data_IF_764040921436
#
_entry.id   IF_764040921436
#
_cell.length_a   1.000
_cell.length_b   1.000
_cell.length_c   1.000
_cell.angle_alpha   90.00
_cell.angle_beta   90.00
_cell.angle_gamma   90.00
#
_symmetry.space_group_name_H-M   'P 1'
#
loop_
_entity.id
_entity.type
_entity.pdbx_description
1 polymer ?
#
# COMPACT_ATOMS: atom_id res chain seq x y z
N UNK A 1 -10.04 -13.61 54.10
CA UNK A 1 -10.70 -13.05 52.93
C UNK A 1 -9.75 -12.89 51.82
N UNK A 2 -10.06 -14.00 50.49
CA UNK A 2 -9.24 -14.13 49.42
C UNK A 2 -9.39 -13.02 48.59
N UNK A 3 -8.30 -11.87 48.33
CA UNK A 3 -8.80 -11.25 46.92
C UNK A 3 -8.56 -11.50 45.95
N UNK A 4 -9.63 -11.69 45.06
CA UNK A 4 -9.36 -12.19 43.53
C UNK A 4 -9.27 -11.04 42.52
N UNK A 5 -8.02 -10.66 42.84
CA UNK A 5 -7.58 -9.75 41.49
C UNK A 5 -8.00 -10.59 39.80
N UNK A 6 -9.10 -8.91 39.83
CA UNK A 6 -9.37 -8.98 38.47
C UNK A 6 -8.56 -8.44 37.63
N UNK A 7 -7.73 -9.11 36.72
CA UNK A 7 -6.99 -8.86 35.73
C UNK A 7 -7.58 -8.25 34.38
N UNK A 8 -7.91 -7.29 34.43
CA UNK A 8 -8.76 -6.43 33.14
C UNK A 8 -7.63 -6.85 32.22
N UNK A 9 -8.18 -6.77 30.91
CA UNK A 9 -7.48 -6.98 29.40
C UNK A 9 -6.45 -6.20 29.28
N UNK A 10 -5.21 -6.10 29.25
CA UNK A 10 -4.59 -4.75 28.70
C UNK A 10 -4.30 -4.39 26.77
N UNK A 11 -5.09 -3.53 27.05
CA UNK A 11 -5.35 -2.48 25.87
C UNK A 11 -4.32 -2.25 25.37
N UNK A 12 -3.56 -3.30 24.60
CA UNK A 12 -2.73 -3.37 23.01
C UNK A 12 -3.05 -1.44 22.22
N UNK A 13 -1.64 -0.98 23.44
CA UNK A 13 -1.88 0.24 21.97
C UNK A 13 -1.12 -0.02 20.89
N UNK A 14 -2.08 -0.06 19.85
CA UNK A 14 -1.63 0.16 18.21
C UNK A 14 -1.04 1.16 18.06
N UNK A 15 0.58 1.36 17.98
CA UNK A 15 1.21 2.91 17.20
C UNK A 15 0.29 3.50 16.38
N UNK A 16 0.04 4.65 16.40
CA UNK A 16 -0.21 5.18 15.39
C UNK A 16 0.34 5.01 13.86
N UNK A 17 -0.72 4.52 13.11
CA UNK A 17 -0.01 5.05 11.41
C UNK A 17 0.61 6.46 11.33
N UNK A 18 1.94 6.61 10.88
CA UNK A 18 2.79 7.44 10.95
C UNK A 18 3.24 7.53 9.64
N UNK A 19 3.69 9.11 8.90
CA UNK A 19 3.67 9.41 7.49
C UNK A 19 2.51 9.21 6.73
N UNK A 20 2.10 9.33 5.66
CA UNK A 20 1.75 9.84 4.26
C UNK A 20 1.00 9.03 3.24
N UNK A 21 0.44 8.46 2.90
CA UNK A 21 0.12 7.58 1.62
C UNK A 21 -0.42 8.21 0.14
N UNK A 22 0.69 7.82 -0.67
CA UNK A 22 0.50 8.96 -2.02
C UNK A 22 -0.42 7.58 -3.27
N UNK A 23 -1.13 8.46 -3.84
CA UNK A 23 -1.22 7.95 -5.70
C UNK A 23 -0.12 8.26 -6.75
N UNK A 24 0.32 7.19 -6.95
CA UNK A 24 1.23 7.73 -8.36
C UNK A 24 1.02 7.03 -9.81
N UNK A 25 1.71 7.88 -10.52
CA UNK A 25 1.76 7.00 -11.87
C UNK A 25 3.32 5.57 -11.46
N UNK A 26 3.13 4.75 -12.84
CA UNK A 26 3.65 3.39 -12.55
C UNK A 26 5.08 3.63 -12.22
N UNK A 27 5.88 4.40 -11.94
CA UNK A 27 7.49 4.57 -11.75
C UNK A 27 7.60 5.29 -10.49
N UNK A 28 6.19 5.85 -10.10
CA UNK A 28 6.75 6.85 -8.89
C UNK A 28 7.11 7.92 -9.22
N UNK A 29 7.25 8.86 -10.48
CA UNK A 29 8.00 9.79 -10.80
C UNK A 29 6.73 11.38 -10.54
N UNK A 30 5.91 10.86 -10.63
CA UNK A 30 4.45 11.91 -10.41
C UNK A 30 3.79 11.11 -9.70
N UNK A 31 3.92 11.81 -8.34
CA UNK A 31 3.26 11.83 -6.98
C UNK A 31 2.19 12.22 -6.65
N UNK A 32 0.23 12.22 -6.22
CA UNK A 32 -0.36 12.87 -6.15
C UNK A 32 -0.97 13.92 -6.75
N UNK A 33 -0.52 12.90 -8.20
CA UNK A 33 -1.41 13.42 -9.88
C UNK A 33 -2.60 13.93 -9.13
N UNK A 34 -3.71 13.52 -8.22
CA UNK A 34 -5.01 13.81 -7.96
C UNK A 34 -6.22 12.91 -9.30
N UNK A 35 -5.39 13.12 -10.45
CA UNK A 35 -6.41 12.69 -11.64
C UNK A 35 -5.29 11.49 -12.39
N UNK A 36 -5.88 10.90 -13.05
CA UNK A 36 -5.39 10.24 -13.81
C UNK A 36 -6.73 9.58 -15.15
N UNK A 37 -5.96 9.20 -16.18
CA UNK A 37 -6.73 9.20 -17.28
C UNK A 37 -7.77 7.75 -17.17
N UNK A 38 -6.75 6.69 -17.15
CA UNK A 38 -7.34 5.03 -16.67
C UNK A 38 -7.10 4.70 -15.27
N UNK A 39 -7.79 3.84 -14.63
CA UNK A 39 -8.10 3.29 -13.27
C UNK A 39 -6.81 2.38 -13.96
N UNK A 40 -5.83 1.90 -14.75
CA UNK A 40 -4.92 1.05 -14.57
C UNK A 40 -3.49 1.80 -14.78
N UNK A 41 -3.66 3.14 -15.14
CA UNK A 41 -2.56 4.44 -14.52
C UNK A 41 -2.44 4.51 -12.93
N UNK A 42 -3.22 4.07 -12.01
CA UNK A 42 -3.21 4.37 -10.44
C UNK A 42 -2.30 3.59 -9.46
N UNK A 43 -1.27 3.94 -9.52
CA UNK A 43 -0.21 3.31 -8.34
C UNK A 43 -0.19 3.56 -6.75
N UNK A 44 -0.09 2.83 -6.08
CA UNK A 44 0.30 3.05 -4.64
C UNK A 44 1.98 3.28 -4.51
N UNK A 45 2.54 4.45 -3.79
CA UNK A 45 3.73 4.68 -3.89
C UNK A 45 3.99 4.68 -2.17
N UNK A 46 5.44 3.81 -1.71
CA UNK A 46 5.36 4.77 -0.52
C UNK A 46 6.14 6.01 0.43
N UNK A 47 6.03 7.07 -0.41
CA UNK A 47 6.53 8.29 -0.61
C UNK A 47 7.20 8.80 -1.61
N UNK A 48 7.90 10.26 -1.43
CA UNK A 48 8.75 10.63 -2.41
C UNK A 48 9.83 10.45 -2.61
N UNK A 49 10.60 10.38 -3.88
CA UNK A 49 12.05 10.44 -3.65
C UNK A 49 13.00 11.07 -2.96
N UNK A 50 12.45 12.46 -3.44
CA UNK A 50 13.38 13.96 -2.96
C UNK A 50 13.15 14.14 -1.31
N UNK A 51 12.46 13.42 -0.42
CA UNK A 51 12.38 13.47 0.96
C UNK A 51 10.84 13.62 1.36
N UNK A 52 10.25 14.46 1.75
CA UNK A 52 8.63 14.05 2.33
C UNK A 52 8.09 13.40 3.26
N UNK A 53 6.94 13.06 3.36
CA UNK A 53 6.55 11.83 4.66
C UNK A 53 6.50 10.23 3.86
N UNK A 54 7.04 9.66 4.70
CA UNK A 54 6.90 8.33 4.07
C UNK A 54 6.02 7.56 4.95
N UNK A 55 5.51 6.05 4.93
CA UNK A 55 5.18 4.91 5.85
C UNK A 55 6.36 4.96 6.58
N UNK A 56 6.06 4.43 7.96
CA UNK A 56 7.12 3.49 8.37
C UNK A 56 7.20 1.83 8.28
N UNK A 57 8.58 1.57 8.40
CA UNK A 57 8.64 0.33 8.32
C UNK A 57 7.54 -0.72 8.93
N UNK A 58 6.99 -1.74 8.39
CA UNK A 58 6.12 -2.52 8.47
C UNK A 58 5.32 -3.21 7.25
N UNK A 59 4.25 -4.25 7.80
CA UNK A 59 3.43 -4.54 6.89
C UNK A 59 1.97 -3.79 6.94
N UNK A 60 1.24 -3.89 5.64
CA UNK A 60 -0.08 -2.86 5.71
C UNK A 60 -1.10 -3.82 4.39
N UNK A 61 -1.92 -3.35 4.58
CA UNK A 61 -3.24 -3.71 3.76
C UNK A 61 -3.29 -2.08 3.05
N UNK A 62 -3.75 -2.21 1.53
CA UNK A 62 -4.83 -1.29 1.25
C UNK A 62 -6.18 -1.36 0.70
N UNK A 63 -6.82 -0.85 0.51
CA UNK A 63 -8.34 -0.76 -0.43
C UNK A 63 -8.56 0.57 -0.86
N UNK A 64 -9.14 0.48 -1.98
CA UNK A 64 -9.74 1.85 -2.76
C UNK A 64 -11.55 1.54 -2.68
N UNK A 65 -11.70 2.78 -2.06
CA UNK A 65 -13.11 2.87 -1.28
C UNK A 65 -13.94 4.36 -1.95
N UNK A 66 -15.49 4.23 -1.58
CA UNK A 66 -16.15 5.65 -2.09
C UNK A 66 -15.44 7.12 -1.34
N UNK A 67 -15.33 8.23 -1.66
CA UNK A 67 -14.46 8.94 -0.74
C UNK A 67 -15.18 9.38 0.38
N UNK A 68 -16.97 9.73 0.24
CA UNK A 68 -17.47 9.91 1.19
C UNK A 68 -18.22 9.05 2.71
N UNK A 69 -17.51 9.92 3.96
CA UNK A 69 -17.96 8.65 5.06
C UNK A 69 -18.04 7.41 5.61
N UNK A 70 -16.73 6.93 5.05
CA UNK A 70 -16.18 5.62 5.32
C UNK A 70 -16.82 4.60 4.09
N UNK A 71 -16.76 5.39 2.95
CA UNK A 71 -17.95 4.87 1.86
C UNK A 71 -17.22 3.22 1.22
N UNK A 72 -18.51 2.36 0.55
CA UNK A 72 -18.18 1.39 0.57
C UNK A 72 -17.06 1.20 -0.36
N UNK A 73 -16.76 -0.20 0.03
CA UNK A 73 -15.67 -0.80 -0.87
C UNK A 73 -15.54 -1.03 -2.35
N UNK A 74 -14.55 -0.45 -2.90
CA UNK A 74 -14.41 -0.52 -4.40
C UNK A 74 -13.48 -1.60 -5.06
N UNK A 75 -13.04 -1.82 -3.56
CA UNK A 75 -11.79 -2.83 -4.13
C UNK A 75 -12.68 -4.29 -4.38
N UNK A 76 -12.40 -4.91 -5.56
CA UNK A 76 -12.75 -6.83 -5.93
C UNK A 76 -12.73 -7.46 -5.59
N UNK A 77 -11.11 -7.85 -5.88
CA UNK A 77 -9.98 -8.71 -4.48
C UNK A 77 -10.28 -8.99 -3.36
N UNK A 78 -9.77 -10.52 -2.91
CA UNK A 78 -9.44 -10.67 -2.08
C UNK A 78 -8.66 -9.80 -1.18
N UNK A 79 -8.58 -9.54 0.04
CA UNK A 79 -7.81 -8.45 1.07
C UNK A 79 -6.15 -9.14 0.93
N UNK A 80 -6.28 -10.60 1.37
CA UNK A 80 -4.79 -11.00 1.07
C UNK A 80 -3.89 -10.35 -0.15
N UNK A 81 -4.53 -10.25 -1.33
CA UNK A 81 -3.86 -9.74 -2.56
C UNK A 81 -3.38 -8.07 -2.35
N UNK A 82 -3.66 -7.43 -1.58
CA UNK A 82 -3.58 -5.73 -1.13
C UNK A 82 -2.93 -5.90 0.28
N UNK A 83 -1.85 -7.29 0.60
CA UNK A 83 -0.94 -6.85 1.82
C UNK A 83 -0.05 -6.21 1.10
N UNK A 84 1.03 -5.57 1.66
CA UNK A 84 2.56 -4.94 1.26
C UNK A 84 3.51 -4.45 2.54
N UNK A 85 4.90 -4.77 2.27
CA UNK A 85 5.84 -4.32 2.87
C UNK A 85 6.64 -3.19 2.72
N UNK A 86 6.43 -2.25 3.62
CA UNK A 86 7.20 -0.90 3.68
C UNK A 86 8.70 -1.27 4.33
N UNK A 87 9.65 -1.30 3.61
CA UNK A 87 11.04 -1.16 4.25
C UNK A 87 11.91 -0.04 5.36
N UNK A 88 12.82 -0.57 5.83
CA UNK A 88 13.26 1.00 6.62
C UNK A 88 14.20 2.21 5.66
N UNK A 89 13.94 1.75 4.65
CA UNK A 89 14.12 3.21 3.55
C UNK A 89 12.75 4.08 3.49
N UNK A 90 11.65 3.35 3.61
CA UNK A 90 10.51 4.25 3.65
C UNK A 90 9.82 3.69 2.22
N UNK A 91 10.33 2.89 1.72
CA UNK A 91 9.47 2.20 0.13
C UNK A 91 9.05 0.96 0.16
N UNK A 92 8.17 0.51 -0.82
CA UNK A 92 7.09 -0.72 -0.63
C UNK A 92 8.79 -1.54 -1.10
N UNK A 93 8.76 -2.59 -0.25
CA UNK A 93 9.62 -3.73 -1.04
C UNK A 93 9.02 -4.67 -0.94
N UNK A 94 7.90 -5.21 -1.25
CA UNK A 94 7.36 -6.34 -1.16
C UNK A 94 5.70 -6.32 -1.31
N UNK A 95 4.76 -7.06 -2.18
CA UNK A 95 3.75 -7.64 -1.80
C UNK A 95 3.22 -8.78 -1.97
N UNK A 96 2.39 -9.45 -1.37
CA UNK A 96 1.90 -11.10 -1.61
C UNK A 96 0.90 -11.01 -2.40
N UNK A 97 0.65 -9.79 -3.28
CA UNK A 97 -0.70 -10.11 -4.19
C UNK A 97 -0.41 -10.26 -5.84
N UNK A 98 -1.19 -10.15 -6.25
CA UNK A 98 -0.73 -10.55 -7.70
C UNK A 98 -0.86 -8.80 -8.92
N UNK A 99 -1.08 -7.86 -8.08
CA UNK A 99 -0.54 -6.54 -8.66
C UNK A 99 -0.01 -6.25 -9.28
N UNK A 100 0.70 -5.51 -10.22
CA UNK A 100 1.22 -4.70 -11.21
C UNK A 100 2.53 -4.28 -10.04
N UNK A 101 3.66 -4.69 -10.58
CA UNK A 101 4.74 -3.59 -9.75
C UNK A 101 5.90 -3.15 -10.74
N UNK A 102 6.23 -1.78 -10.13
CA UNK A 102 7.04 -1.47 -11.35
C UNK A 102 8.44 -0.86 -9.93
N UNK A 103 9.33 -0.65 -10.47
CA UNK A 103 10.45 -0.37 -9.49
C UNK A 103 10.33 1.55 -9.70
N UNK A 104 10.85 2.03 -8.30
CA UNK A 104 10.73 3.69 -8.39
C UNK A 104 11.87 4.33 -9.28
N UNK A 105 11.57 5.32 -9.42
CA UNK A 105 12.30 6.09 -10.17
C UNK A 105 13.23 6.82 -9.84
N UNK A 106 13.73 6.96 -8.77
CA UNK A 106 14.40 7.68 -8.19
C UNK A 106 15.91 8.49 -8.56
N UNK A 107 16.33 9.41 -8.06
CA UNK A 107 17.52 9.58 -8.06
C UNK A 107 17.93 10.47 -6.91
N UNK A 108 19.21 9.81 -6.60
CA UNK A 108 19.99 8.70 -6.56
C UNK A 108 18.98 7.35 -6.34
N UNK A 109 19.43 6.56 -7.13
CA UNK A 109 18.54 5.18 -7.24
C UNK A 109 18.01 4.57 -5.62
N UNK A 110 16.57 4.48 -5.82
CA UNK A 110 16.66 3.61 -4.40
C UNK A 110 15.93 2.33 -4.82
N UNK A 111 16.18 1.21 -3.91
CA UNK A 111 15.01 0.02 -4.27
C UNK A 111 13.83 0.33 -3.40
N UNK A 112 12.80 0.22 -3.92
CA UNK A 112 11.66 0.50 -3.98
C UNK A 112 10.87 -0.26 -5.10
N UNK A 113 9.15 -0.27 -4.97
CA UNK A 113 8.31 -0.15 -5.70
C UNK A 113 7.10 0.65 -5.42
N UNK A 114 6.56 0.52 -6.79
CA UNK A 114 5.18 1.18 -6.63
C UNK A 114 4.16 -0.47 -6.72
N UNK A 115 2.59 -0.58 -6.38
CA UNK A 115 1.70 -0.95 -6.14
C UNK A 115 0.74 -0.83 -7.54
N UNK A 116 0.24 -1.55 -8.56
CA UNK A 116 -0.95 -0.96 -9.60
C UNK A 116 -2.01 -0.72 -8.50
N UNK A 117 -3.24 -0.17 -8.70
CA UNK A 117 -4.62 -0.56 -7.25
C UNK A 117 -5.70 -1.21 -7.96
N UNK A 118 -5.52 -1.44 -9.18
CA UNK A 118 -6.40 -2.31 -9.64
C UNK A 118 -6.20 -4.09 -9.68
N UNK A 119 -7.52 -4.58 -9.28
CA UNK A 119 -8.69 -4.34 -9.53
C UNK A 119 -9.79 -3.64 -8.47
N UNK A 120 -10.09 -2.40 -9.10
CA UNK A 120 -11.37 -1.82 -8.20
C UNK A 120 -12.57 -1.35 -9.35
N UNK A 121 -13.69 -1.35 -8.64
CA UNK A 121 -14.95 -0.94 -9.41
C UNK A 121 -15.13 0.58 -9.86
N UNK A 122 -15.97 0.91 -9.84
CA UNK A 122 -16.81 2.17 -10.27
C UNK A 122 -16.96 2.84 -9.42
N UNK A 123 -16.80 4.09 -9.22
CA UNK A 123 -16.81 5.18 -8.28
C UNK A 123 -18.53 6.23 -9.39
N UNK A 124 -19.42 6.21 -8.46
CA UNK A 124 -20.36 7.18 -9.19
C UNK A 124 -20.16 8.24 -9.84
N UNK A 125 -19.12 9.18 -9.39
CA UNK A 125 -18.04 10.39 -9.93
C UNK A 125 -17.10 10.61 -10.62
N UNK A 126 -16.33 8.95 -10.20
CA UNK A 126 -14.82 9.27 -10.83
C UNK A 126 -14.08 9.00 -9.78
N UNK A 127 -14.53 9.92 -8.42
CA UNK A 127 -13.38 10.06 -6.89
C UNK A 127 -13.92 9.03 -6.51
N UNK A 128 -11.94 8.56 -5.89
CA UNK A 128 -11.95 7.57 -5.50
C UNK A 128 -10.86 7.67 -4.17
N UNK A 129 -10.98 7.08 -2.84
CA UNK A 129 -10.16 7.32 -1.38
C UNK A 129 -9.19 5.84 -1.67
N UNK A 130 -7.87 5.90 -1.92
CA UNK A 130 -7.00 4.77 -1.49
C UNK A 130 -6.67 5.11 0.20
N UNK A 131 -7.27 3.55 0.51
CA UNK A 131 -6.69 3.96 2.33
C UNK A 131 -5.69 2.86 2.72
N UNK A 132 -4.67 2.83 3.34
CA UNK A 132 -3.49 2.02 3.85
C UNK A 132 -3.87 1.81 5.60
N UNK A 133 -3.53 1.00 6.09
CA UNK A 133 -3.72 0.32 7.35
C UNK A 133 -2.82 -0.44 7.71
N UNK A 134 -2.27 -0.38 8.95
CA UNK A 134 -1.40 -1.45 9.38
C UNK A 134 -1.72 -2.89 9.58
N UNK A 135 -1.19 -3.88 8.93
CA UNK A 135 -1.50 -5.05 8.97
C UNK A 135 -2.02 -5.90 10.25
N UNK A 136 -1.30 -5.22 11.22
CA UNK A 136 -1.80 -5.92 12.53
C UNK A 136 -3.19 -5.05 13.00
N UNK A 137 -3.70 -4.08 12.88
CA UNK A 137 -4.84 -3.54 12.94
C UNK A 137 -5.74 -3.95 11.82
N UNK A 138 -6.03 -4.33 11.06
CA UNK A 138 -6.87 -4.42 10.33
C UNK A 138 -7.08 -6.47 10.42
N UNK A 139 -5.75 -6.50 10.90
CA UNK A 139 -6.08 -8.31 11.02
C UNK A 139 -6.99 -8.19 12.18
N UNK A 140 -6.49 -7.33 13.33
CA UNK A 140 -7.32 -7.45 14.34
C UNK A 140 -9.30 -7.18 14.25
N UNK A 141 -9.34 -6.41 13.14
CA UNK A 141 -10.68 -6.22 13.01
C UNK A 141 -11.97 -7.53 12.58
N UNK A 142 -12.75 -8.15 13.14
CA UNK A 142 -13.81 -8.65 13.43
C UNK A 142 -14.64 -9.02 11.82
N UNK A 143 -14.22 -10.55 11.64
CA UNK A 143 -14.85 -10.71 10.34
C UNK A 143 -13.39 -10.86 9.63
N UNK A 144 -11.95 -10.50 9.73
CA UNK A 144 -11.15 -10.69 8.96
C UNK A 144 -10.48 -11.84 8.02
N UNK A 145 -10.51 -12.09 7.45
CA UNK A 145 -10.20 -13.04 6.16
C UNK A 145 -9.23 -12.58 5.34
N UNK A 146 -8.04 -13.22 5.26
CA UNK A 146 -7.27 -13.00 3.89
C UNK A 146 -7.87 -12.86 2.26
N UNK A 147 -9.01 -14.49 2.37
CA UNK A 147 -9.63 -15.00 1.74
C UNK A 147 -10.86 -13.68 1.05
N UNK A 148 -11.27 -13.02 1.76
CA UNK A 148 -12.41 -11.83 1.63
C UNK A 148 -12.55 -10.83 0.21
N UNK A 149 -13.30 -11.30 -0.70
CA UNK A 149 -13.32 -9.89 -1.62
C UNK A 149 -14.59 -8.77 -1.03
N UNK A 150 -14.94 -8.86 0.16
CA UNK A 150 -16.25 -7.92 0.78
C UNK A 150 -15.21 -6.93 1.93
N UNK A 151 -14.34 -7.81 2.28
CA UNK A 151 -13.80 -7.23 3.87
C UNK A 151 -13.20 -5.63 3.38
N UNK A 152 -14.05 -4.88 4.57
CA UNK A 152 -13.82 -3.47 4.16
C UNK A 152 -12.52 -3.27 5.67
N UNK A 153 -11.68 -2.06 5.87
CA UNK A 153 -11.23 -1.72 7.17
C UNK A 153 -12.20 -1.16 8.01
N UNK A 154 -12.28 -2.05 9.07
CA UNK A 154 -12.80 -1.42 10.29
C UNK A 154 -12.45 0.02 11.18
N UNK A 155 -13.10 0.58 11.45
CA UNK A 155 -13.43 2.04 11.78
C UNK A 155 -11.69 2.22 13.06
N UNK A 156 -11.88 1.37 13.46
CA UNK A 156 -10.29 1.56 14.39
C UNK A 156 -9.10 0.79 14.24
N UNK A 157 -8.81 0.48 12.63
CA UNK A 157 -7.87 0.51 11.78
C UNK A 157 -7.55 1.89 12.09
N UNK A 158 -5.72 1.88 11.87
CA UNK A 158 -5.43 3.23 12.09
C UNK A 158 -4.76 3.26 10.52
N UNK A 159 -5.74 4.05 10.10
CA UNK A 159 -5.73 4.13 8.87
C UNK A 159 -5.34 5.70 7.93
N UNK A 160 -4.60 5.88 7.18
CA UNK A 160 -4.60 6.49 6.31
C UNK A 160 -4.61 7.08 4.58
N UNK A 161 -5.15 8.05 4.38
CA UNK A 161 -5.94 7.76 3.25
C UNK A 161 -5.22 8.79 1.69
N UNK A 162 -5.91 8.76 0.79
CA UNK A 162 -5.17 9.76 0.09
C UNK A 162 -6.21 9.69 -1.21
N UNK A 163 -6.94 10.53 -1.80
CA UNK A 163 -7.60 11.03 -2.79
C UNK A 163 -7.48 11.25 -3.84
N UNK A 164 -7.78 10.74 -5.39
CA UNK A 164 -7.87 10.67 -6.70
C UNK A 164 -8.71 10.21 -7.49
N UNK A 165 -8.70 10.73 -8.82
CA UNK A 165 -9.64 11.00 -10.01
C UNK A 165 -9.34 10.21 -10.95
N UNK A 166 -10.46 9.23 -12.33
CA UNK A 166 -10.33 8.36 -13.09
C UNK A 166 -11.13 8.76 -13.80
N UNK A 167 -10.77 9.47 -14.75
CA UNK A 167 -11.87 9.53 -16.37
C UNK A 167 -11.09 10.48 -17.26
N UNK A 168 -11.43 10.76 -18.43
CA UNK A 168 -10.86 11.80 -19.44
C UNK A 168 -10.32 12.93 -18.90
N UNK A 169 -9.01 13.66 -18.63
CA UNK A 169 -8.89 14.72 -18.45
C UNK A 169 -9.55 15.73 -19.08
N UNK A 170 -10.35 16.68 -18.36
CA UNK A 170 -10.65 17.61 -19.57
C UNK A 170 -9.63 18.17 -20.17
N UNK A 171 -9.45 17.84 -21.20
CA UNK A 171 -8.16 18.72 -21.64
C UNK A 171 -9.16 20.30 -21.86
N UNK A 172 -8.82 20.97 -21.54
CA UNK A 172 -9.58 22.15 -21.50
C UNK A 172 -8.42 22.60 -22.98
N UNK A 173 -9.07 23.27 -23.83
CA UNK A 173 -7.93 23.65 -24.87
C UNK A 173 -7.09 24.40 -24.61
N UNK A 174 -5.64 23.91 -24.75
CA UNK A 174 -4.50 24.95 -24.01
C UNK A 174 -5.30 26.31 -24.49
N UNK A 175 -5.19 27.26 -22.83
CA UNK A 175 -5.40 28.27 -22.86
C UNK A 175 -5.02 29.56 -23.89
N UNK A 176 -5.29 30.09 -24.90
CA UNK A 176 -5.22 30.82 -25.60
C UNK A 176 -3.09 31.00 -25.20
N UNK A 177 -2.49 31.38 -26.01
CA UNK A 177 -1.08 31.75 -25.91
C UNK A 177 -1.18 33.09 -25.46
N UNK A 178 -0.67 34.04 -24.10
CA UNK A 178 -1.18 35.39 -23.63
C UNK A 178 -1.08 35.85 -24.74
N UNK A 179 -2.39 36.70 -25.00
CA UNK A 179 -1.89 37.81 -26.25
C UNK A 179 -1.59 39.08 -25.66
N UNK A 180 -0.55 39.43 -25.20
CA UNK A 180 0.15 40.49 -24.85
C UNK A 180 1.86 40.42 -25.32
N UNK A 181 2.18 40.79 -25.96
CA UNK A 181 3.84 41.19 -26.00
C UNK A 181 4.15 41.49 -24.57
N UNK A 182 5.61 41.87 -24.01
CA UNK A 182 5.75 42.39 -22.70
C UNK A 182 5.98 43.83 -23.24
N UNK A 183 4.79 44.69 -22.74
CA UNK A 183 5.20 46.02 -23.32
C UNK A 183 6.31 46.88 -22.55
N UNK A 184 7.51 46.56 -22.26
CA UNK A 184 8.47 47.71 -22.01
C UNK A 184 9.83 46.27 -22.50
N UNK A 185 10.50 47.51 -23.50
CA UNK A 185 11.97 46.82 -23.25
C UNK A 185 12.76 47.42 -21.44
N UNK A 186 13.83 46.39 -21.60
CA UNK A 186 14.60 46.57 -20.28
C UNK A 186 15.56 47.94 -20.49
N UNK A 187 15.19 48.88 -20.04
CA UNK A 187 15.62 50.27 -19.84
C UNK A 187 16.90 50.46 -19.07
N UNK A 188 17.98 49.13 -18.87
CA UNK A 188 19.52 49.54 -18.39
C UNK A 188 20.39 48.56 -19.21
N UNK A 189 21.39 48.98 -20.20
CA UNK A 189 22.63 48.04 -20.67
C UNK A 189 23.68 47.67 -19.24
N UNK A 190 23.83 46.42 -19.62
CA UNK A 190 24.75 45.66 -18.60
C UNK A 190 26.11 46.49 -18.86
N UNK A 191 26.40 47.71 -18.28
CA UNK A 191 27.49 48.61 -17.39
C UNK A 191 28.48 47.40 -17.05
N UNK A 192 29.23 46.32 -17.73
CA UNK A 192 31.08 46.04 -17.81
C UNK A 192 30.73 44.76 -18.46
N UNK A 193 32.50 44.78 -19.20
CA UNK A 193 32.28 43.94 -20.16
C UNK A 193 33.59 42.93 -18.99
N UNK A 194 33.80 41.61 -18.80
CA UNK A 194 34.14 40.66 -18.23
C UNK A 194 35.57 40.77 -18.35
N UNK A 195 36.53 41.37 -17.30
CA UNK A 195 37.89 41.61 -17.29
C UNK A 195 38.74 39.93 -17.56
N UNK A 196 38.92 39.72 -18.23
CA UNK A 196 40.19 38.66 -17.94
C UNK A 196 40.05 37.81 -18.68
N UNK A 197 40.70 36.71 -19.69
CA UNK A 197 40.83 35.62 -20.36
C UNK A 197 40.97 34.61 -19.71
N UNK A 198 40.62 33.13 -19.40
CA UNK A 198 41.37 32.23 -18.53
C UNK A 198 42.68 31.92 -19.11
N UNK A 199 43.71 32.37 -18.05
CA UNK A 199 45.36 32.16 -18.48
C UNK A 199 45.42 30.63 -17.95
N UNK A 200 44.99 29.64 -18.58
CA UNK A 200 46.30 28.39 -18.47
C UNK A 200 45.77 27.44 -19.27
N UNK A 201 46.42 26.64 -20.23
CA UNK A 201 45.91 25.20 -21.45
C UNK A 201 46.04 24.01 -20.37
N UNK A 202 44.77 23.50 -20.56
CA UNK A 202 45.18 21.75 -19.99
C UNK A 202 45.97 20.99 -19.88
N UNK A 203 47.22 20.56 -19.41
CA UNK A 203 48.21 19.78 -19.22
C UNK A 203 48.05 18.76 -18.82
N UNK A 204 47.58 17.36 -19.89
CA UNK A 204 47.54 16.37 -19.29
C UNK A 204 47.11 15.51 -20.40
N UNK A 205 47.80 14.72 -21.28
CA UNK A 205 47.59 13.86 -22.45
C UNK A 205 46.25 12.93 -21.92
N UNK A 206 45.53 12.07 -22.22
CA UNK A 206 44.79 10.70 -21.73
C UNK A 206 45.73 9.50 -22.09
N UNK A 207 46.12 9.08 -20.65
CA UNK A 207 46.27 7.74 -20.30
C UNK A 207 45.72 6.73 -21.29
N UNK A 208 46.63 6.12 -21.73
CA UNK A 208 45.95 4.80 -22.69
C UNK A 208 45.60 3.64 -22.44
N UNK A 209 44.06 3.50 -23.43
CA UNK A 209 43.43 2.18 -22.94
C UNK A 209 44.12 1.15 -22.24
N UNK A 210 43.09 0.34 -21.33
CA UNK A 210 43.87 -0.79 -20.75
C UNK A 210 43.77 -2.01 -22.16
N UNK A 211 44.84 -2.82 -21.92
CA UNK A 211 44.84 -3.58 -22.73
C UNK A 211 44.78 -4.65 -21.51
N UNK A 212 43.72 -6.09 -21.72
CA UNK A 212 43.75 -7.14 -21.73
C UNK A 212 42.42 -8.02 -21.68
N UNK A 213 42.22 -8.72 -22.74
CA UNK A 213 41.26 -9.50 -23.45
C UNK A 213 41.29 -10.95 -22.44
N UNK A 214 40.10 -10.96 -21.80
CA UNK A 214 39.87 -12.36 -20.91
C UNK A 214 40.28 -13.70 -21.52
N UNK A 215 41.29 -14.34 -21.87
CA UNK A 215 41.53 -16.22 -22.47
C UNK A 215 40.53 -16.97 -21.51
N UNK A 216 39.20 -16.93 -21.65
CA UNK A 216 38.64 -17.91 -21.14
C UNK A 216 37.52 -19.24 -21.62
N UNK A 217 38.24 -20.40 -21.90
CA UNK A 217 38.00 -21.43 -22.52
C UNK A 217 36.77 -21.57 -22.06
N UNK A 218 35.79 -22.01 -23.37
CA UNK A 218 34.16 -22.77 -23.01
C UNK A 218 34.85 -24.19 -23.26
N UNK A 219 34.67 -24.77 -22.01
CA UNK A 219 34.98 -26.02 -21.85
C UNK A 219 33.13 -26.94 -22.17
N UNK A 220 33.27 -27.49 -22.76
CA UNK A 220 31.63 -28.62 -23.49
C UNK A 220 30.93 -28.95 -21.94
N UNK A 221 30.22 -28.81 -21.97
CA UNK A 221 29.30 -29.43 -21.24
C UNK A 221 27.94 -29.86 -21.48
N UNK A 222 27.91 -30.91 -22.72
CA UNK A 222 26.72 -31.48 -23.11
C UNK A 222 26.38 -32.81 -22.41
N UNK A 223 25.42 -32.44 -21.39
CA UNK A 223 25.15 -33.19 -20.26
C UNK A 223 23.68 -33.29 -20.98
N UNK A 224 23.59 -34.63 -21.28
CA UNK A 224 21.96 -35.09 -21.60
C UNK A 224 21.45 -35.66 -20.36
N UNK A 225 19.94 -34.91 -19.95
CA UNK A 225 19.48 -35.43 -18.30
C UNK A 225 19.27 -36.94 -19.06
N UNK A 226 19.75 -37.58 -17.68
CA UNK A 226 19.45 -39.24 -17.48
C UNK A 226 18.39 -39.19 -16.94
N UNK A 227 17.18 -40.48 -17.63
CA UNK A 227 16.47 -40.54 -16.59
C UNK A 227 16.51 -41.19 -15.36
N UNK A 228 15.85 -40.68 -14.03
CA UNK A 228 15.48 -41.39 -13.14
C UNK A 228 14.58 -42.47 -13.53
N UNK A 229 14.51 -43.98 -13.20
CA UNK A 229 13.11 -44.24 -12.75
C UNK A 229 12.89 -43.92 -11.32
N UNK A 230 11.97 -44.04 -10.42
CA UNK A 230 11.60 -43.87 -9.62
C UNK A 230 10.66 -43.06 -8.87
N UNK A 231 9.73 -42.39 -9.67
CA UNK A 231 8.65 -41.21 -8.28
C UNK A 231 7.54 -41.24 -9.55
N UNK A 232 6.18 -42.39 -9.39
CA UNK A 232 5.28 -42.86 -9.60
C UNK A 232 4.31 -41.03 -8.39
N UNK A 233 3.86 -40.19 -9.34
CA UNK A 233 3.02 -39.28 -8.92
C UNK A 233 1.90 -39.91 -7.99
N UNK A 234 1.48 -39.39 -6.48
CA UNK A 234 0.58 -40.18 -6.57
C UNK A 234 -0.87 -39.61 -7.05
N UNK A 235 -1.61 -40.63 -7.13
CA UNK A 235 -3.00 -40.98 -7.91
C UNK A 235 -3.82 -40.04 -7.05
N UNK A 236 -4.40 -38.98 -7.60
CA UNK A 236 -5.38 -38.28 -7.46
C UNK A 236 -6.99 -39.65 -7.65
N UNK A 237 -7.31 -40.06 -6.94
CA UNK A 237 -8.23 -40.71 -6.41
C UNK A 237 -8.48 -41.37 -4.55
N UNK A 238 -9.73 -41.34 -4.19
CA UNK A 238 -10.30 -41.53 -2.55
C UNK A 238 -9.82 -40.76 -1.88
N UNK A 239 -11.27 -40.67 -0.43
CA UNK A 239 -12.30 -41.03 -0.18
C UNK A 239 -12.50 -39.89 0.58
N UNK A 240 -13.87 -39.60 0.58
CA UNK A 240 -14.55 -38.95 1.25
C UNK A 240 -14.80 -39.99 2.67
N UNK A 241 -14.24 -39.15 4.02
CA UNK A 241 -14.48 -39.58 5.12
C UNK A 241 -15.60 -38.07 5.59
N UNK A 242 -16.81 -38.42 5.81
CA UNK A 242 -17.51 -38.00 6.59
C UNK A 242 -17.85 -37.99 8.05
N UNK A 243 -17.01 -37.83 8.74
CA UNK A 243 -17.32 -37.40 10.52
C UNK A 243 -16.76 -36.04 10.76
N UNK A 244 -18.30 -35.39 10.87
CA UNK A 244 -18.16 -34.04 11.30
C UNK A 244 -17.77 -34.13 12.90
N UNK A 245 -17.02 -33.15 13.60
CA UNK A 245 -17.64 -32.52 15.11
C UNK A 245 -18.53 -31.70 14.83
N UNK A 246 -19.69 -31.81 15.09
CA UNK A 246 -20.89 -30.83 15.54
C UNK A 246 -20.73 -30.38 17.20
N UNK A 247 -19.56 -29.56 17.51
CA UNK A 247 -19.79 -28.97 18.97
C UNK A 247 -20.42 -27.69 18.78
N UNK A 248 -21.42 -27.59 19.46
CA UNK A 248 -22.37 -26.32 19.46
C UNK A 248 -22.24 -25.36 20.50
N UNK A 249 -20.33 -25.42 20.42
CA UNK A 249 -19.81 -23.97 21.09
C UNK A 249 -20.07 -22.58 20.72
N UNK A 250 -21.22 -22.16 19.74
CA UNK A 250 -21.84 -20.85 19.81
C UNK A 250 -23.18 -20.80 21.11
N UNK A 251 -24.38 -22.47 20.45
CA UNK A 251 -24.89 -22.35 21.75
C UNK A 251 -24.59 -22.48 23.22
N UNK A 252 -23.05 -22.82 23.18
CA UNK A 252 -22.63 -22.92 24.88
C UNK A 252 -22.71 -21.48 25.27
N UNK A 253 -22.05 -20.28 24.18
CA UNK A 253 -22.01 -19.19 24.24
C UNK A 253 -23.33 -18.82 24.55
N UNK A 254 -24.49 -18.59 23.69
CA UNK A 254 -25.55 -18.17 24.07
C UNK A 254 -26.26 -18.40 25.32
N UNK A 255 -26.38 -19.70 26.16
CA UNK A 255 -26.68 -20.07 27.28
C UNK A 255 -25.98 -19.27 28.47
N UNK A 256 -24.49 -19.15 28.29
CA UNK A 256 -24.09 -18.39 28.89
C UNK A 256 -24.39 -17.02 29.05
N UNK A 257 -24.68 -16.20 27.88
CA UNK A 257 -25.45 -15.08 27.55
C UNK A 257 -26.42 -14.66 28.62
N UNK A 258 -27.31 -15.68 28.45
CA UNK A 258 -29.07 -15.75 29.10
C UNK A 258 -28.35 -15.54 30.18
N UNK A 259 -27.83 -16.50 30.94
CA UNK A 259 -27.99 -16.18 32.17
C UNK A 259 -27.60 -15.05 32.72
N UNK A 260 -26.45 -14.74 32.14
CA UNK A 260 -25.77 -13.52 33.06
C UNK A 260 -26.40 -12.41 32.69
N UNK A 261 -27.40 -12.42 31.63
CA UNK A 261 -28.47 -11.19 31.77
C UNK A 261 -29.80 -11.10 32.86
N UNK A 262 -29.77 -12.95 32.86
CA UNK A 262 -31.11 -12.82 33.69
C UNK A 262 -30.56 -12.73 35.54
N UNK A 263 -28.88 -12.72 35.57
CA UNK A 263 -28.78 -12.47 36.75
C UNK A 263 -28.43 -10.71 37.08
N UNK A 264 -28.20 -10.29 35.95
CA UNK A 264 -28.42 -8.94 36.20
C UNK A 264 -29.87 -8.17 36.14
N UNK A 265 -30.66 -8.70 35.49
CA UNK A 265 -32.03 -7.98 36.08
C UNK A 265 -32.74 -8.17 37.09
N UNK A 266 -32.09 -9.61 37.88
CA UNK A 266 -32.88 -10.00 39.19
C UNK A 266 -31.60 -9.43 39.97
N UNK A 267 -30.90 -8.88 39.76
CA UNK A 267 -29.90 -7.91 41.03
C UNK A 267 -30.15 -6.22 40.58
N UNK A 268 -30.03 -5.99 39.86
CA UNK A 268 -30.67 -4.36 40.18
C UNK A 268 -31.47 -4.06 40.59
N UNK A 269 -31.74 -3.18 41.81
CA UNK A 269 -32.35 -2.79 42.45
C UNK A 269 -33.52 -1.54 42.01
N UNK A 270 -34.44 -1.81 42.01
CA UNK A 270 -35.59 -1.18 41.44
C UNK A 270 -35.22 0.63 42.04
N UNK A 271 -34.93 1.53 41.28
CA UNK A 271 -34.65 2.38 42.06
C UNK A 271 -36.10 3.28 42.04
N UNK A 272 -36.11 3.52 43.56
CA UNK A 272 -37.50 4.07 43.98
C UNK A 272 -37.46 5.27 43.37
N UNK A 273 -38.44 5.92 42.78
CA UNK A 273 -38.80 7.03 41.86
C UNK A 273 -39.73 7.88 43.52
N UNK A 274 -38.26 8.64 44.12
CA UNK A 274 -38.53 9.49 45.07
C UNK A 274 -39.46 10.95 44.44
N UNK A 275 -40.75 10.72 44.72
CA UNK A 275 -41.57 12.14 44.68
C UNK A 275 -41.44 12.53 45.90
N UNK A 276 -40.71 14.10 45.54
CA UNK A 276 -41.28 15.30 45.67
C UNK A 276 -40.11 16.29 46.15
#
# INVERSE_FOLDING_TARGET
MLGLALLGPAASSVLALTGAVYTSNSDGSIIDANHYDAKADVYLTGGPCNGGSHLAAGDYYFEVVQPAGGGDLLSTDAIGNRKFTVAANGFISSTTGTHTTHAVNCTPSVTGVTIQLIPFGDSANGEYKLQVATASSVEACAGFSALSTTFQFCQQADQKSDNFQVGEIQTTPPTNPPTNPPTNPPTNPPTNPPTTPPTTPPTTPPTAAPTESPAGSVAELTGTPGATPGHTPPNTAAAFDGSGPGSDSWRIMLIALAILLTVVLLFTPSGEARRR
#
